data_IF_711576001642
#
_entry.id   IF_711576001642
#
_cell.length_a   1.000
_cell.length_b   1.000
_cell.length_c   1.000
_cell.angle_alpha   90.00
_cell.angle_beta   90.00
_cell.angle_gamma   90.00
#
_symmetry.space_group_name_H-M   'P 1'
#
loop_
_entity.id
_entity.type
_entity.pdbx_description
1 polymer ?
#
# COMPACT_ATOMS: atom_id res chain seq x y z
N UNK A 1 29.03 30.49 -14.68
CA UNK A 1 28.01 29.46 -14.81
C UNK A 1 28.38 28.05 -14.64
N UNK A 2 27.80 27.14 -13.70
CA UNK A 2 28.34 26.03 -13.30
C UNK A 2 27.42 24.77 -14.27
N UNK A 3 27.76 23.84 -14.90
CA UNK A 3 27.44 22.98 -15.60
C UNK A 3 26.94 21.60 -14.77
N UNK A 4 27.24 21.80 -13.53
CA UNK A 4 26.55 20.83 -12.76
C UNK A 4 25.34 20.52 -12.12
N UNK A 5 24.87 19.54 -12.34
CA UNK A 5 23.51 19.44 -11.49
C UNK A 5 23.39 20.33 -10.19
N UNK A 6 21.72 21.35 -10.41
CA UNK A 6 21.91 22.01 -9.31
C UNK A 6 20.53 21.47 -9.06
N UNK A 7 20.06 21.48 -7.89
CA UNK A 7 18.80 21.37 -6.85
C UNK A 7 17.95 22.59 -6.72
N UNK A 8 16.64 22.84 -6.61
CA UNK A 8 15.97 23.60 -6.44
C UNK A 8 14.66 23.26 -5.61
N UNK A 9 14.64 23.43 -4.25
CA UNK A 9 13.41 23.38 -3.61
C UNK A 9 12.55 24.60 -3.83
N UNK A 10 11.38 23.81 -4.53
CA UNK A 10 10.29 24.38 -5.13
C UNK A 10 9.42 25.04 -3.60
N UNK A 11 9.34 26.08 -3.53
CA UNK A 11 8.54 26.50 -2.03
C UNK A 11 6.86 25.63 -2.09
N UNK A 12 6.67 25.60 -1.07
CA UNK A 12 5.32 25.01 -1.15
C UNK A 12 4.05 25.97 -1.84
N UNK A 13 3.23 25.17 -2.29
CA UNK A 13 2.48 25.49 -3.20
C UNK A 13 0.83 24.96 -2.43
N UNK A 14 0.06 26.21 -2.14
CA UNK A 14 -1.22 25.99 -1.71
C UNK A 14 -2.27 25.96 -2.94
N UNK A 15 -2.87 24.85 -3.51
CA UNK A 15 -3.86 24.70 -4.76
C UNK A 15 -5.17 23.83 -4.22
N UNK A 16 -6.29 24.12 -5.43
CA UNK A 16 -7.54 23.38 -5.33
C UNK A 16 -7.25 22.38 -6.06
N UNK A 17 -6.98 20.79 -5.56
CA UNK A 17 -7.47 19.87 -6.22
C UNK A 17 -8.62 20.09 -7.32
N UNK A 18 -8.78 18.42 -8.01
CA UNK A 18 -9.67 18.55 -9.05
C UNK A 18 -11.36 18.30 -8.23
N UNK A 19 -10.85 18.11 -6.84
CA UNK A 19 -11.80 17.12 -5.92
C UNK A 19 -12.32 18.17 -4.98
N UNK A 20 -11.90 19.55 -4.95
CA UNK A 20 -11.96 20.50 -4.43
C UNK A 20 -11.57 20.38 -3.26
N UNK A 21 -10.44 19.42 -3.00
CA UNK A 21 -9.37 19.92 -1.56
C UNK A 21 -8.47 20.71 -1.58
N UNK A 22 -8.23 21.08 -0.89
CA UNK A 22 -7.13 22.20 -0.59
C UNK A 22 -5.87 21.59 0.07
N UNK A 23 -5.01 21.48 -0.82
CA UNK A 23 -3.58 20.69 -0.48
C UNK A 23 -2.37 22.03 -0.52
N UNK A 24 -1.38 21.64 0.13
CA UNK A 24 -0.33 22.43 0.05
C UNK A 24 1.07 20.89 0.28
N UNK A 25 1.54 21.45 -1.43
CA UNK A 25 2.87 20.61 -2.61
C UNK A 25 3.64 21.28 -2.20
N UNK A 26 5.21 20.74 -1.77
CA UNK A 26 6.08 20.77 -2.40
C UNK A 26 7.06 19.82 -2.87
N UNK A 27 8.25 20.52 -3.80
CA UNK A 27 8.94 19.19 -4.98
C UNK A 27 10.63 20.27 -4.66
N UNK A 28 11.21 19.23 -5.63
CA UNK A 28 12.43 19.02 -5.96
C UNK A 28 12.79 19.05 -7.29
N UNK A 29 13.07 20.58 -8.09
CA UNK A 29 13.90 20.05 -9.33
C UNK A 29 15.08 20.32 -9.61
N UNK A 30 15.39 18.97 -10.27
CA UNK A 30 17.00 19.07 -10.49
C UNK A 30 17.18 19.90 -11.76
N UNK A 31 18.18 20.61 -12.20
CA UNK A 31 18.41 20.41 -13.62
C UNK A 31 19.70 21.43 -13.86
N UNK A 32 20.52 21.52 -14.99
CA UNK A 32 21.97 22.03 -15.45
C UNK A 32 21.60 22.94 -16.81
N UNK A 33 22.60 23.89 -16.64
CA UNK A 33 23.01 24.60 -17.86
C UNK A 33 23.62 23.61 -19.02
N UNK A 34 22.68 23.56 -19.89
CA UNK A 34 23.13 22.53 -21.14
C UNK A 34 23.64 23.34 -22.18
N UNK A 35 23.19 24.93 -22.37
CA UNK A 35 23.52 25.47 -23.49
C UNK A 35 23.83 27.30 -23.12
N UNK A 36 25.10 27.82 -22.41
CA UNK A 36 25.31 28.79 -21.77
C UNK A 36 25.02 29.85 -22.79
N UNK A 37 24.72 29.79 -23.65
CA UNK A 37 25.03 31.10 -25.05
C UNK A 37 23.38 30.96 -24.99
N UNK A 38 22.64 30.56 -25.10
CA UNK A 38 20.73 30.34 -25.16
C UNK A 38 20.92 30.87 -23.77
N UNK A 39 21.11 30.23 -22.30
CA UNK A 39 21.08 30.92 -20.80
C UNK A 39 21.10 32.60 -20.79
N UNK A 40 21.89 32.81 -21.38
CA UNK A 40 21.83 34.35 -20.99
C UNK A 40 21.69 35.74 -22.76
N UNK A 41 21.83 34.85 -24.06
CA UNK A 41 21.17 35.51 -24.99
C UNK A 41 19.51 35.45 -24.71
N UNK A 42 18.44 34.38 -24.39
CA UNK A 42 17.25 34.20 -24.52
C UNK A 42 15.93 34.19 -23.15
N UNK A 43 16.77 34.83 -22.13
CA UNK A 43 15.69 35.30 -20.77
C UNK A 43 16.87 35.75 -20.24
N UNK A 44 16.63 36.96 -19.24
CA UNK A 44 17.32 37.47 -18.43
C UNK A 44 17.70 36.78 -17.28
N UNK A 45 17.35 36.01 -16.84
CA UNK A 45 17.70 34.89 -15.67
C UNK A 45 17.09 33.74 -15.86
N UNK A 46 17.69 32.85 -16.90
CA UNK A 46 17.43 31.50 -16.94
C UNK A 46 16.36 30.98 -15.64
N UNK A 47 17.71 31.14 -14.60
CA UNK A 47 17.72 30.34 -13.09
C UNK A 47 16.28 30.53 -12.68
N UNK A 48 16.26 31.78 -12.38
CA UNK A 48 15.01 32.32 -11.82
C UNK A 48 13.55 31.99 -13.18
N UNK A 49 14.12 32.38 -14.13
CA UNK A 49 12.76 32.12 -14.83
C UNK A 49 12.31 30.26 -14.98
N UNK A 50 13.02 29.50 -14.70
CA UNK A 50 12.98 28.09 -14.56
C UNK A 50 12.40 27.95 -13.11
N UNK A 51 12.91 28.21 -12.14
CA UNK A 51 12.05 28.52 -10.62
C UNK A 51 11.00 29.01 -10.59
N UNK A 52 10.65 29.97 -11.03
CA UNK A 52 8.87 30.35 -11.57
C UNK A 52 8.16 29.55 -12.41
N UNK A 53 8.28 28.73 -13.83
CA UNK A 53 7.83 27.87 -14.37
C UNK A 53 7.83 26.63 -13.27
N UNK A 54 8.43 26.34 -12.99
CA UNK A 54 8.60 25.15 -11.98
C UNK A 54 7.46 24.94 -11.13
N UNK A 55 7.25 26.36 -10.27
CA UNK A 55 5.95 26.67 -9.73
C UNK A 55 4.69 26.33 -10.41
N UNK A 56 4.64 27.22 -11.14
CA UNK A 56 3.38 27.17 -12.20
C UNK A 56 2.64 25.89 -13.00
N UNK A 57 4.45 25.05 -13.36
CA UNK A 57 3.79 24.05 -13.66
C UNK A 57 3.35 22.59 -12.55
N UNK A 58 3.54 22.92 -11.75
CA UNK A 58 3.67 22.56 -10.50
C UNK A 58 1.88 22.42 -9.84
N UNK A 59 1.97 23.66 -9.81
CA UNK A 59 0.53 24.44 -9.30
C UNK A 59 -0.62 23.79 -10.71
N UNK A 60 -0.31 23.96 -11.80
CA UNK A 60 -1.64 23.55 -12.80
C UNK A 60 -1.09 22.00 -12.99
N UNK A 61 -0.56 21.19 -12.79
CA UNK A 61 -0.31 19.74 -12.77
C UNK A 61 -1.16 18.72 -11.66
N UNK A 62 -1.13 19.70 -10.52
CA UNK A 62 -1.80 19.41 -9.19
C UNK A 62 -3.13 19.64 -9.24
N UNK A 63 -3.41 20.98 -9.66
CA UNK A 63 -4.79 21.22 -9.95
C UNK A 63 -5.75 20.32 -10.87
N UNK A 64 -5.54 19.75 -11.86
CA UNK A 64 -6.23 18.86 -12.96
C UNK A 64 -5.78 17.54 -11.66
N UNK A 65 -5.37 17.54 -10.72
CA UNK A 65 -5.31 15.84 -10.43
C UNK A 65 -6.57 15.74 -9.25
N UNK A 66 -6.83 14.33 -9.03
CA UNK A 66 -8.01 14.13 -7.34
C UNK A 66 -6.47 14.13 -6.30
N UNK A 67 -7.50 14.31 -5.16
CA UNK A 67 -6.18 14.13 -3.92
C UNK A 67 -5.95 12.86 -4.24
N UNK A 68 -6.75 11.50 -4.40
CA UNK A 68 -6.12 9.96 -4.12
C UNK A 68 -4.99 9.84 -5.41
N UNK A 69 -5.06 10.59 -6.26
CA UNK A 69 -4.16 10.29 -7.49
C UNK A 69 -3.13 11.03 -6.95
N UNK A 70 -3.07 12.39 -6.17
CA UNK A 70 -1.70 12.80 -6.11
C UNK A 70 -1.00 12.16 -5.22
N UNK A 71 -1.82 11.38 -4.00
CA UNK A 71 -1.34 10.57 -3.13
C UNK A 71 -0.98 8.82 -3.40
N UNK A 72 -1.60 8.33 -4.75
CA UNK A 72 -1.12 7.34 -5.18
C UNK A 72 0.00 6.93 -6.32
N UNK A 73 -0.52 8.32 -7.26
CA UNK A 73 0.57 8.44 -8.96
C UNK A 73 1.15 9.58 -8.59
N UNK A 74 2.14 9.39 -6.99
CA UNK A 74 3.26 10.82 -7.19
C UNK A 74 4.38 10.56 -8.49
N UNK A 75 5.10 9.64 -8.95
CA UNK A 75 6.15 9.37 -9.70
C UNK A 75 5.31 9.75 -11.07
N UNK A 76 3.99 9.08 -11.49
CA UNK A 76 3.86 10.07 -12.84
C UNK A 76 3.26 11.53 -12.86
N UNK A 77 2.91 12.15 -11.68
CA UNK A 77 2.78 13.79 -11.62
C UNK A 77 4.25 13.60 -11.68
N UNK A 78 5.15 13.43 -11.12
CA UNK A 78 6.75 13.88 -11.07
C UNK A 78 7.31 13.94 -12.46
N UNK A 79 7.08 13.09 -13.46
CA UNK A 79 7.21 12.67 -15.18
C UNK A 79 6.81 14.04 -15.53
N UNK A 80 4.90 13.91 -15.51
CA UNK A 80 4.43 15.21 -15.63
C UNK A 80 5.30 16.52 -16.04
N UNK A 81 5.43 16.91 -14.57
CA UNK A 81 5.88 18.35 -14.66
C UNK A 81 7.84 17.74 -15.56
N UNK A 82 8.32 16.56 -15.30
CA UNK A 82 9.61 17.00 -15.86
C UNK A 82 9.62 17.00 -17.09
N UNK A 83 8.89 16.17 -18.13
CA UNK A 83 8.55 16.65 -19.44
C UNK A 83 7.88 18.30 -19.60
N UNK A 84 7.16 18.49 -19.36
CA UNK A 84 6.56 20.00 -19.44
C UNK A 84 7.79 21.46 -18.95
N UNK A 85 8.18 21.18 -17.77
CA UNK A 85 9.00 22.03 -17.57
C UNK A 85 10.54 21.83 -18.13
N UNK A 86 11.15 20.11 -18.80
CA UNK A 86 12.07 20.03 -19.74
C UNK A 86 12.09 20.82 -21.18
N UNK A 87 10.58 20.85 -21.75
CA UNK A 87 10.08 21.00 -23.33
C UNK A 87 10.24 22.94 -22.85
N UNK A 88 9.32 23.39 -21.48
CA UNK A 88 9.98 24.97 -21.72
C UNK A 88 10.82 25.54 -21.18
N UNK A 89 11.78 24.47 -21.14
CA UNK A 89 13.66 25.10 -20.19
C UNK A 89 14.24 25.30 -21.59
N UNK A 90 14.07 24.55 -22.27
CA UNK A 90 15.04 23.70 -23.89
C UNK A 90 15.26 25.37 -24.32
N UNK A 91 14.63 26.40 -24.61
CA UNK A 91 14.64 27.20 -24.97
C UNK A 91 15.31 27.92 -24.60
N UNK A 92 15.90 28.20 -23.10
CA UNK A 92 16.62 28.80 -22.48
C UNK A 92 17.84 28.19 -22.13
N UNK A 93 18.35 27.44 -22.81
CA UNK A 93 19.46 26.33 -22.77
C UNK A 93 19.83 25.31 -21.25
N UNK A 94 18.58 25.01 -20.45
CA UNK A 94 18.26 24.57 -19.74
C UNK A 94 17.55 22.82 -19.98
N UNK A 95 18.69 22.59 -19.05
CA UNK A 95 18.04 20.46 -19.30
C UNK A 95 17.69 20.74 -17.81
N UNK A 96 16.43 19.91 -17.76
CA UNK A 96 15.49 19.58 -16.48
C UNK A 96 16.39 17.93 -16.57
N UNK A 97 16.71 17.36 -15.31
CA UNK A 97 16.91 16.12 -15.42
C UNK A 97 16.19 15.25 -14.30
N UNK A 98 15.37 15.83 -13.72
CA UNK A 98 14.29 15.35 -12.51
C UNK A 98 13.33 16.10 -11.72
N UNK A 99 12.18 15.69 -11.64
CA UNK A 99 11.54 16.59 -10.60
C UNK A 99 10.91 15.39 -10.03
N UNK A 100 10.80 15.68 -8.11
CA UNK A 100 10.66 14.74 -7.55
C UNK A 100 9.30 15.51 -6.41
N UNK A 101 8.62 15.09 -6.75
CA UNK A 101 7.06 15.85 -5.60
C UNK A 101 7.66 15.25 -3.50
N UNK A 102 7.57 16.12 -3.29
CA UNK A 102 8.06 15.74 -1.69
C UNK A 102 6.99 15.63 -0.67
N UNK A 103 6.78 16.87 -0.14
CA UNK A 103 5.56 16.50 0.98
C UNK A 103 4.42 17.05 0.38
N UNK A 104 2.99 16.07 0.75
CA UNK A 104 1.47 16.62 0.34
C UNK A 104 0.89 16.77 1.34
N UNK A 105 0.85 18.17 2.18
CA UNK A 105 0.39 18.48 3.24
C UNK A 105 -1.56 19.04 3.18
N UNK A 106 -2.05 17.88 4.11
CA UNK A 106 -3.50 18.50 3.81
C UNK A 106 -4.27 19.37 5.17
N UNK A 107 -4.71 20.02 5.11
CA UNK A 107 -5.80 20.28 6.20
C UNK A 107 -5.80 19.56 7.04
N UNK A 108 -5.63 20.02 8.50
CA UNK A 108 -5.79 18.47 9.49
C UNK A 108 -6.98 18.29 10.23
N UNK A 109 -8.07 19.05 9.75
CA UNK A 109 -9.03 18.61 9.93
C UNK A 109 -9.63 17.15 9.01
N UNK A 110 -9.50 17.66 7.69
CA UNK A 110 -9.21 16.53 6.78
C UNK A 110 -8.56 15.16 7.09
N UNK A 111 -7.38 15.55 7.48
CA UNK A 111 -6.71 14.57 7.42
C UNK A 111 -7.41 13.66 8.84
N UNK A 112 -7.62 14.16 9.75
CA UNK A 112 -8.18 13.37 11.06
C UNK A 112 -9.44 12.61 10.42
N UNK A 113 -10.19 13.01 9.22
CA UNK A 113 -11.69 12.43 8.94
C UNK A 113 -11.07 11.40 7.68
N UNK A 114 -10.41 11.66 7.11
CA UNK A 114 -9.69 10.61 6.40
C UNK A 114 -9.29 9.02 7.09
N UNK A 115 -8.29 9.59 8.30
CA UNK A 115 -7.95 8.42 8.72
C UNK A 115 -9.02 7.53 9.24
N UNK A 116 -9.92 8.51 9.99
CA UNK A 116 -10.80 7.68 10.75
C UNK A 116 -11.62 7.17 10.41
N UNK A 117 -12.26 7.42 8.47
CA UNK A 117 -12.74 6.91 7.33
C UNK A 117 -11.91 5.43 7.06
N UNK A 118 -10.60 5.84 6.85
CA UNK A 118 -9.77 4.79 6.21
C UNK A 118 -9.58 3.13 7.10
N UNK A 119 -9.69 3.78 8.75
CA UNK A 119 -9.67 2.61 9.56
C UNK A 119 -11.06 1.98 9.70
N UNK A 120 -12.06 2.87 9.70
CA UNK A 120 -13.78 2.10 9.70
C UNK A 120 -13.79 1.03 8.08
N UNK A 121 -13.11 1.79 7.11
CA UNK A 121 -13.29 0.68 6.30
C UNK A 121 -12.19 -0.06 5.62
N UNK A 122 -10.63 -0.58 6.96
CA UNK A 122 -10.12 -1.39 7.03
C UNK A 122 -11.08 -2.10 8.06
N UNK A 123 -11.39 -2.17 8.83
CA UNK A 123 -11.73 -3.17 9.80
C UNK A 123 -13.10 -3.94 9.20
N UNK A 124 -13.38 -2.80 8.53
CA UNK A 124 -14.46 -3.19 7.82
C UNK A 124 -14.76 -4.63 6.80
N UNK A 125 -13.28 -4.69 6.22
CA UNK A 125 -13.04 -5.52 5.14
C UNK A 125 -12.43 -6.87 5.94
N UNK A 126 -11.47 -6.47 7.13
CA UNK A 126 -10.96 -7.41 7.94
C UNK A 126 -12.17 -8.14 8.17
N UNK A 127 -13.35 -7.89 8.70
CA UNK A 127 -14.71 -8.58 9.20
C UNK A 127 -14.88 -9.46 8.32
N UNK A 128 -15.10 -8.69 6.41
CA UNK A 128 -15.69 -9.47 5.49
C UNK A 128 -14.58 -11.13 5.21
N UNK A 129 -13.49 -10.28 5.03
CA UNK A 129 -12.51 -11.16 5.27
C UNK A 129 -12.29 -12.24 5.94
N UNK A 130 -12.42 -12.36 7.10
CA UNK A 130 -12.41 -12.61 8.10
C UNK A 130 -13.70 -14.25 8.21
N UNK A 131 -15.01 -13.42 7.57
CA UNK A 131 -15.91 -14.42 7.55
C UNK A 131 -16.29 -15.19 6.43
N UNK A 132 -15.63 -14.56 4.87
CA UNK A 132 -15.12 -15.43 4.40
C UNK A 132 -14.21 -16.52 4.43
N UNK A 133 -12.62 -16.47 4.97
CA UNK A 133 -12.42 -17.14 5.60
C UNK A 133 -12.94 -18.86 6.36
N UNK A 134 -13.26 -18.02 7.39
CA UNK A 134 -14.45 -19.37 8.19
C UNK A 134 -15.02 -19.67 7.42
N UNK A 135 -16.25 -19.34 6.77
CA UNK A 135 -17.19 -20.02 5.66
C UNK A 135 -16.35 -21.12 4.79
N UNK A 136 -14.59 -20.68 3.97
CA UNK A 136 -14.18 -21.51 3.61
C UNK A 136 -13.70 -23.06 4.25
N UNK A 137 -13.06 -22.19 5.09
CA UNK A 137 -12.53 -23.32 6.27
C UNK A 137 -13.76 -24.65 6.62
N UNK A 138 -14.81 -24.02 7.01
CA UNK A 138 -16.10 -25.25 7.12
C UNK A 138 -16.98 -25.67 6.28
N UNK A 139 -16.25 -25.31 5.27
CA UNK A 139 -16.73 -26.00 3.50
C UNK A 139 -15.43 -27.19 3.67
N UNK A 140 -14.31 -26.87 3.97
CA UNK A 140 -12.99 -28.13 3.78
C UNK A 140 -13.31 -28.79 4.92
N UNK A 141 -13.60 -28.62 6.23
CA UNK A 141 -13.98 -29.28 7.26
C UNK A 141 -15.08 -30.51 7.05
N UNK A 142 -16.54 -29.35 6.37
CA UNK A 142 -17.19 -30.72 5.89
C UNK A 142 -16.81 -31.46 4.90
N UNK A 143 -16.21 -31.59 4.02
CA UNK A 143 -16.11 -31.94 3.12
C UNK A 143 -15.02 -33.20 3.50
N UNK A 144 -13.67 -32.96 4.37
CA UNK A 144 -12.99 -34.08 4.91
C UNK A 144 -14.21 -34.53 5.84
N UNK A 145 -15.14 -34.21 6.53
CA UNK A 145 -16.22 -35.18 7.53
C UNK A 145 -16.64 -35.99 6.52
N UNK A 146 -16.83 -35.97 5.63
CA UNK A 146 -18.22 -36.31 4.59
C UNK A 146 -16.97 -37.81 3.82
N UNK A 147 -15.76 -37.33 3.43
CA UNK A 147 -14.53 -38.84 3.29
C UNK A 147 -14.91 -39.20 4.34
N UNK A 148 -14.13 -38.80 5.42
CA UNK A 148 -14.06 -39.68 6.69
C UNK A 148 -15.38 -40.72 7.30
N UNK A 149 -16.53 -40.05 7.06
CA UNK A 149 -17.88 -40.79 7.36
C UNK A 149 -17.86 -41.90 6.16
N UNK A 150 -17.82 -42.03 4.69
CA UNK A 150 -17.52 -42.66 3.86
C UNK A 150 -16.44 -43.81 4.13
N UNK A 151 -15.69 -43.60 4.67
CA UNK A 151 -14.25 -44.55 4.33
C UNK A 151 -13.85 -44.95 6.13
N UNK A 152 -14.25 -45.82 6.82
CA UNK A 152 -14.11 -45.37 8.46
C UNK A 152 -12.92 -45.94 8.93
N UNK A 153 -12.12 -46.72 7.92
CA UNK A 153 -10.59 -46.39 8.10
C UNK A 153 -9.89 -45.49 8.59
N UNK A 154 -10.51 -44.32 7.53
CA UNK A 154 -9.85 -43.18 7.97
C UNK A 154 -10.45 -42.42 9.29
N UNK A 155 -11.00 -42.71 10.41
CA UNK A 155 -11.04 -42.19 11.21
C UNK A 155 -10.05 -43.16 11.90
N UNK A 156 -9.63 -44.76 12.02
CA UNK A 156 -8.52 -44.83 12.88
C UNK A 156 -7.38 -44.53 12.24
N UNK A 157 -6.81 -44.24 11.25
CA UNK A 157 -5.75 -43.66 11.12
C UNK A 157 -5.32 -42.34 11.34
N UNK A 158 -6.36 -41.22 11.36
CA UNK A 158 -6.23 -39.58 12.05
C UNK A 158 -6.64 -40.24 13.70
N UNK A 159 -7.02 -41.10 14.19
CA UNK A 159 -6.72 -41.60 15.81
C UNK A 159 -5.35 -41.59 15.74
N UNK A 160 -4.53 -42.83 15.12
CA UNK A 160 -3.34 -42.71 15.04
C UNK A 160 -2.68 -41.90 15.30
N UNK A 161 -2.65 -41.07 13.97
CA UNK A 161 -2.35 -40.19 13.59
C UNK A 161 -1.82 -38.86 15.13
N UNK A 162 -2.96 -38.27 15.75
CA UNK A 162 -3.38 -37.63 16.44
C UNK A 162 -2.40 -38.59 18.39
N UNK A 163 -2.56 -39.77 18.08
CA UNK A 163 -1.51 -40.17 19.47
C UNK A 163 -0.29 -40.32 18.84
N UNK A 164 0.09 -40.26 17.92
CA UNK A 164 1.70 -40.24 17.27
C UNK A 164 2.21 -38.47 17.91
N UNK A 165 1.43 -37.82 17.64
CA UNK A 165 1.65 -35.96 18.20
C UNK A 165 1.68 -36.19 19.12
N UNK A 166 0.46 -36.79 19.87
CA UNK A 166 0.90 -36.07 21.19
C UNK A 166 1.93 -36.97 22.16
N UNK A 167 2.25 -37.86 21.37
CA UNK A 167 3.43 -38.66 22.34
C UNK A 167 4.86 -38.01 21.84
N UNK A 168 4.46 -37.47 20.69
CA UNK A 168 5.80 -36.35 20.40
C UNK A 168 5.42 -34.98 21.21
N UNK A 169 4.90 -34.77 21.69
CA UNK A 169 4.85 -33.43 22.70
C UNK A 169 4.81 -33.88 23.77
N UNK A 170 5.58 -34.88 24.63
CA UNK A 170 6.02 -35.17 25.70
C UNK A 170 5.20 -34.71 27.50
N UNK A 171 3.70 -35.09 27.13
CA UNK A 171 2.94 -34.78 28.30
C UNK A 171 2.83 -36.39 28.71
N UNK A 172 3.11 -36.59 30.04
CA UNK A 172 2.86 -37.30 30.91
C UNK A 172 1.64 -38.09 31.46
N UNK A 173 0.58 -37.27 30.97
CA UNK A 173 -0.73 -37.91 31.30
C UNK A 173 -1.41 -37.75 30.09
N UNK A 174 -2.01 -39.23 30.01
CA UNK A 174 -2.96 -39.56 28.56
C UNK A 174 -4.61 -39.73 28.87
N UNK A 175 -5.30 -38.67 28.92
CA UNK A 175 -6.39 -39.19 29.06
C UNK A 175 -7.08 -39.51 28.16
N UNK A 176 -7.56 -40.62 28.38
CA UNK A 176 -7.79 -41.91 26.80
C UNK A 176 -9.49 -42.15 26.85
N UNK A 177 -10.31 -41.10 25.66
CA UNK A 177 -11.92 -41.88 26.05
C UNK A 177 -12.18 -42.60 25.43
N UNK A 178 -12.35 -44.08 26.44
CA UNK A 178 -12.62 -45.59 25.78
C UNK A 178 -14.28 -45.09 24.99
N UNK A 179 -14.74 -45.31 24.19
CA UNK A 179 -16.12 -45.97 23.83
C UNK A 179 -17.19 -47.26 25.14
N UNK A 180 -18.06 -46.32 25.33
CA UNK A 180 -18.59 -47.17 26.47
C UNK A 180 -19.07 -48.71 26.44
N UNK A 181 -18.65 -49.31 24.98
CA UNK A 181 -19.33 -50.19 24.01
C UNK A 181 -18.53 -51.24 24.95
N UNK A 182 -16.75 -50.76 25.03
CA UNK A 182 -15.66 -51.84 25.64
C UNK A 182 -16.24 -51.78 26.88
N UNK A 183 -16.39 -51.45 27.43
CA UNK A 183 -17.03 -51.73 29.48
C UNK A 183 -17.74 -52.14 30.08
N UNK A 184 -19.00 -52.68 28.08
CA UNK A 184 -19.51 -54.12 28.45
C UNK A 184 -19.14 -55.19 28.59
N UNK A 185 -17.89 -55.39 28.06
CA UNK A 185 -17.17 -56.97 27.93
C UNK A 185 -16.78 -57.07 29.56
N UNK A 186 -16.68 -56.49 30.51
CA UNK A 186 -16.16 -56.30 32.15
C UNK A 186 -16.96 -55.97 32.61
N UNK A 187 -18.34 -55.86 32.60
CA UNK A 187 -19.41 -55.88 33.48
C UNK A 187 -20.17 -57.30 33.67
N UNK A 188 -19.79 -58.18 32.74
CA UNK A 188 -20.40 -59.30 32.71
C UNK A 188 -19.88 -60.67 33.45
N UNK A 189 -19.82 -60.12 34.72
CA UNK A 189 -19.41 -61.53 35.68
C UNK A 189 -20.14 -61.01 36.67
N UNK A 190 -20.99 -61.14 37.46
CA UNK A 190 -21.79 -61.37 38.46
C UNK A 190 -22.89 -62.36 38.61
N UNK A 191 -23.28 -63.24 39.04
CA UNK A 191 -24.10 -64.49 38.82
C UNK A 191 -24.07 -65.35 40.52
#
# INVERSE_FOLDING_TARGET
>A
MSFRVVSYAVPPQEILSKDSVTVSVDAVVYFRTSDPIASVNNVDDAIYSTKLLAQTTLRNALGMKTLTEMLTEREAIAQLCETILDEGTEHWGVKVERVEVKDIRLPQQLTRAMAAEAEAAREARAKVVAAEGEQKASRALKEAADVIQANPVALQLRHLQALNSIAAEHNSTIVFPVPVEMFGAFMKKDN
#
